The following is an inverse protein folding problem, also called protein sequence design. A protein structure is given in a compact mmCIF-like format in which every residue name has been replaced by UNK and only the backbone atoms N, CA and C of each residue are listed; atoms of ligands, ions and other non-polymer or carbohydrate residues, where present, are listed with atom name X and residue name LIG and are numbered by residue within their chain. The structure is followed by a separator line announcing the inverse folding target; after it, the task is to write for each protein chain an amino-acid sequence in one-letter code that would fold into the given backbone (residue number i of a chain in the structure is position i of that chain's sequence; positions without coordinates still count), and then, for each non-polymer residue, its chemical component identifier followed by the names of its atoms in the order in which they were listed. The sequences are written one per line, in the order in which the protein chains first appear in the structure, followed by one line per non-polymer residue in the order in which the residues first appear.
data_IF_752285593316
#
_entry.id   IF_752285593316
#
_cell.length_a   1.000
_cell.length_b   1.000
_cell.length_c   1.000
_cell.angle_alpha   90.00
_cell.angle_beta   90.00
_cell.angle_gamma   90.00
#
_symmetry.space_group_name_H-M   'P 1'
#
loop_
_entity.id
_entity.type
_entity.pdbx_description
1 polymer ?
#
# COMPACT_ATOMS: atom_id res chain seq x y z
N UNK A 1 31.64 -63.97 50.40
CA UNK A 1 31.98 -63.52 49.62
C UNK A 1 30.62 -63.10 48.54
N UNK A 2 30.61 -62.39 48.02
CA UNK A 2 31.00 -61.07 47.98
C UNK A 2 29.84 -60.30 47.32
N UNK A 3 29.89 -58.62 47.87
CA UNK A 3 29.09 -57.39 47.67
C UNK A 3 28.48 -57.07 46.00
N UNK A 4 27.38 -56.08 46.17
CA UNK A 4 27.01 -55.71 45.08
C UNK A 4 27.59 -54.27 44.44
N UNK A 5 27.17 -53.53 43.75
CA UNK A 5 27.45 -51.99 43.41
C UNK A 5 28.11 -51.63 41.90
N UNK A 6 27.68 -51.17 41.29
CA UNK A 6 28.24 -50.17 39.98
C UNK A 6 29.45 -50.00 38.83
N UNK A 7 28.87 -49.70 37.74
CA UNK A 7 29.06 -48.78 36.86
C UNK A 7 30.53 -48.48 35.97
N UNK A 8 30.36 -48.88 35.05
CA UNK A 8 30.99 -47.74 33.68
C UNK A 8 31.00 -48.62 32.44
N UNK A 9 30.36 -47.58 31.71
CA UNK A 9 30.47 -47.20 30.44
C UNK A 9 30.95 -48.24 29.13
N UNK A 10 29.72 -48.16 27.68
CA UNK A 10 30.51 -47.20 26.76
C UNK A 10 29.90 -47.71 25.26
N UNK A 11 28.96 -46.89 24.42
CA UNK A 11 28.42 -45.90 23.38
C UNK A 11 27.93 -46.90 22.40
N UNK A 12 26.78 -47.29 22.35
CA UNK A 12 26.82 -46.52 20.49
C UNK A 12 24.86 -46.31 20.29
N UNK A 13 24.80 -44.86 19.85
CA UNK A 13 23.46 -44.72 18.71
C UNK A 13 22.49 -45.20 18.56
N UNK A 14 21.27 -44.75 18.76
CA UNK A 14 19.64 -44.59 18.25
C UNK A 14 19.17 -44.01 18.79
N UNK A 15 18.88 -42.48 18.56
CA UNK A 15 17.64 -41.90 18.81
C UNK A 15 17.53 -41.36 17.69
N UNK A 16 16.05 -41.61 17.36
CA UNK A 16 14.97 -41.08 16.44
C UNK A 16 14.58 -39.41 17.29
N UNK A 17 15.02 -38.55 15.98
CA UNK A 17 14.16 -36.86 16.21
C UNK A 17 12.67 -37.01 16.36
N UNK A 18 11.82 -37.07 17.55
CA UNK A 18 10.50 -36.53 17.18
C UNK A 18 10.00 -35.25 16.37
N UNK A 19 9.45 -35.51 16.08
CA UNK A 19 9.11 -33.99 15.09
C UNK A 19 8.26 -33.33 15.91
N UNK A 20 8.27 -31.88 15.78
CA UNK A 20 7.97 -30.49 17.09
C UNK A 20 6.51 -30.68 16.82
N UNK A 21 6.02 -30.90 18.10
CA UNK A 21 4.38 -30.66 17.78
C UNK A 21 3.64 -29.49 16.86
N UNK A 22 2.68 -30.03 16.30
CA UNK A 22 1.68 -28.64 15.42
C UNK A 22 1.81 -27.51 16.46
N UNK A 23 1.35 -26.54 15.54
CA UNK A 23 1.58 -25.05 16.40
C UNK A 23 0.04 -25.21 16.88
N UNK A 24 0.31 -24.79 18.10
CA UNK A 24 -1.28 -24.41 19.25
C UNK A 24 -2.03 -23.48 18.48
N UNK A 25 -3.15 -24.00 17.59
CA UNK A 25 -3.70 -22.98 17.10
C UNK A 25 -4.48 -22.26 18.57
N UNK A 26 -4.92 -20.95 18.19
CA UNK A 26 -5.00 -19.79 19.19
C UNK A 26 -6.74 -20.27 19.61
N UNK A 27 -7.24 -19.95 20.78
CA UNK A 27 -9.07 -20.38 21.05
C UNK A 27 -9.84 -19.80 20.08
N UNK A 28 -10.65 -20.39 19.13
CA UNK A 28 -11.87 -20.03 18.42
C UNK A 28 -12.79 -19.57 19.40
N UNK A 29 -13.03 -17.73 18.80
CA UNK A 29 -13.71 -16.80 19.94
C UNK A 29 -14.90 -16.45 20.22
N UNK A 30 -15.70 -17.17 21.04
CA UNK A 30 -17.01 -16.62 21.33
C UNK A 30 -17.42 -15.35 21.90
N UNK A 31 -16.20 -14.58 22.03
CA UNK A 31 -16.69 -12.69 21.79
C UNK A 31 -15.09 -12.35 21.93
N UNK A 32 -14.88 -11.67 20.81
CA UNK A 32 -13.39 -11.14 20.71
C UNK A 32 -13.79 -9.52 21.26
N UNK A 33 -15.15 -9.22 21.55
CA UNK A 33 -15.60 -7.78 22.20
C UNK A 33 -15.31 -7.77 24.06
N UNK A 34 -15.74 -9.37 23.97
CA UNK A 34 -15.51 -9.40 25.62
C UNK A 34 -13.92 -8.85 26.12
N UNK A 35 -13.32 -9.89 25.29
CA UNK A 35 -11.52 -9.22 25.68
C UNK A 35 -11.22 -7.90 25.11
N UNK A 36 -11.69 -7.12 24.57
CA UNK A 36 -11.57 -5.57 24.08
C UNK A 36 -11.63 -4.59 26.20
N UNK A 37 -12.21 -5.26 26.65
CA UNK A 37 -13.08 -4.59 28.22
C UNK A 37 -11.29 -5.06 29.05
N UNK A 38 -10.80 -5.82 29.17
CA UNK A 38 -10.03 -6.75 30.02
C UNK A 38 -8.45 -6.26 30.00
N UNK A 39 -7.84 -5.41 29.65
CA UNK A 39 -6.76 -5.01 29.21
C UNK A 39 -6.63 -3.01 29.64
N UNK A 40 -7.02 -3.02 30.66
CA UNK A 40 -6.62 -1.40 31.07
C UNK A 40 -5.67 -1.39 32.55
N UNK A 41 -5.42 -2.51 32.72
CA UNK A 41 -4.48 -2.70 34.02
C UNK A 41 -3.21 -3.68 33.43
N UNK A 42 -1.90 -3.79 32.69
CA UNK A 42 -0.86 -4.45 33.04
C UNK A 42 0.33 -3.39 32.37
N UNK A 43 1.40 -2.42 33.02
CA UNK A 43 2.37 -2.36 32.98
C UNK A 43 3.13 -3.79 32.15
N UNK A 44 3.34 -3.08 31.03
CA UNK A 44 4.89 -4.16 30.41
C UNK A 44 6.26 -3.47 31.17
N UNK A 45 6.48 -4.63 32.26
CA UNK A 45 8.26 -4.51 32.08
C UNK A 45 9.00 -5.10 31.64
N UNK A 46 9.61 -4.29 30.63
CA UNK A 46 10.58 -5.17 29.35
C UNK A 46 11.93 -6.14 30.60
N UNK A 47 11.72 -7.70 30.29
CA UNK A 47 12.82 -8.43 30.87
C UNK A 47 13.62 -8.56 29.86
N UNK A 48 14.63 -7.65 30.15
CA UNK A 48 16.16 -7.92 29.74
C UNK A 48 16.47 -9.65 29.94
N UNK A 49 16.77 -10.20 28.67
CA UNK A 49 17.73 -11.71 28.43
C UNK A 49 18.79 -11.37 27.27
N UNK A 50 19.85 -10.91 27.98
CA UNK A 50 20.74 -11.09 26.96
C UNK A 50 21.33 -12.76 26.28
N UNK A 51 21.33 -12.92 24.86
CA UNK A 51 22.22 -14.07 24.93
C UNK A 51 22.96 -13.52 23.19
N UNK A 52 23.83 -13.90 23.14
CA UNK A 52 24.57 -13.89 22.06
C UNK A 52 24.51 -14.92 21.13
N UNK A 53 25.09 -15.01 19.80
CA UNK A 53 25.48 -16.07 18.75
C UNK A 53 24.56 -16.39 17.89
N UNK A 54 25.12 -16.63 16.16
CA UNK A 54 26.34 -15.96 15.05
C UNK A 54 25.51 -15.20 14.26
N UNK A 55 26.17 -14.86 13.81
CA UNK A 55 26.29 -14.61 12.25
C UNK A 55 26.12 -15.79 11.33
N UNK A 56 25.17 -15.78 10.04
CA UNK A 56 25.19 -16.53 8.83
C UNK A 56 25.44 -15.91 8.14
N UNK A 57 26.54 -15.97 7.63
CA UNK A 57 26.41 -15.16 5.93
C UNK A 57 26.23 -16.07 4.84
N UNK A 58 25.24 -15.51 3.97
CA UNK A 58 24.50 -16.31 2.95
C UNK A 58 25.35 -15.94 1.47
N UNK A 59 26.26 -16.58 0.65
CA UNK A 59 27.13 -15.77 -0.40
C UNK A 59 26.24 -15.73 -1.42
N UNK A 60 26.62 -14.76 -2.34
CA UNK A 60 25.93 -14.06 -3.71
C UNK A 60 26.20 -15.36 -4.66
N UNK A 61 25.26 -15.96 -5.42
CA UNK A 61 25.92 -16.37 -7.15
C UNK A 61 26.40 -15.37 -7.65
N UNK A 62 27.78 -15.92 -7.91
CA UNK A 62 28.42 -14.49 -9.35
C UNK A 62 27.93 -14.91 -10.57
N UNK A 63 27.75 -13.66 -11.61
CA UNK A 63 27.65 -13.97 -12.64
C UNK A 63 28.99 -13.69 -13.35
N UNK A 64 29.60 -14.94 -13.91
CA UNK A 64 30.98 -14.39 -14.59
C UNK A 64 30.16 -13.80 -16.07
N UNK A 65 31.85 -12.96 -16.12
CA UNK A 65 31.82 -12.24 -17.43
C UNK A 65 32.65 -12.89 -18.36
N UNK A 66 32.48 -12.74 -19.43
CA UNK A 66 33.40 -13.00 -20.74
C UNK A 66 33.00 -12.15 -22.42
N UNK A 67 33.66 -10.84 -21.75
CA UNK A 67 34.55 -10.62 -23.43
C UNK A 67 34.50 -10.70 -24.68
N UNK A 68 34.45 -9.76 -25.36
CA UNK A 68 34.67 -8.35 -25.60
C UNK A 68 35.07 -8.15 -27.36
N UNK A 69 34.59 -7.20 -27.73
CA UNK A 69 35.01 -6.46 -29.08
C UNK A 69 34.86 -7.35 -30.75
N UNK A 70 34.29 -6.20 -31.03
CA UNK A 70 34.99 -5.56 -32.72
C UNK A 70 33.81 -5.00 -33.57
N UNK A 71 33.56 -3.41 -33.67
CA UNK A 71 34.40 -2.28 -34.49
C UNK A 71 33.70 -2.58 -36.21
N UNK A 72 33.04 -1.67 -36.88
CA UNK A 72 33.12 -0.66 -37.38
C UNK A 72 32.06 -0.84 -38.58
N UNK A 73 31.65 0.90 -38.82
CA UNK A 73 30.22 1.28 -39.87
C UNK A 73 30.37 1.09 -41.13
N UNK A 74 29.03 0.70 -41.77
CA UNK A 74 28.80 1.59 -43.33
C UNK A 74 27.60 1.78 -43.29
N UNK A 75 27.46 3.38 -43.65
CA UNK A 75 26.33 4.29 -44.60
C UNK A 75 26.35 3.42 -46.36
N UNK A 76 24.89 4.22 -47.27
CA UNK A 76 24.81 4.35 -48.07
C UNK A 76 23.14 4.16 -48.17
N UNK A 77 22.36 4.87 -48.48
CA UNK A 77 21.88 5.04 -49.84
C UNK A 77 21.59 4.45 -50.62
N UNK A 78 20.31 4.10 -51.16
CA UNK A 78 19.71 4.36 -52.43
C UNK A 78 18.19 4.71 -52.30
N UNK A 79 17.44 5.24 -52.64
CA UNK A 79 16.32 6.00 -53.07
C UNK A 79 15.46 4.76 -53.97
N UNK A 80 14.24 4.55 -54.05
CA UNK A 80 13.35 4.64 -55.45
C UNK A 80 11.85 4.39 -55.19
N UNK A 81 11.22 5.34 -55.12
CA UNK A 81 9.80 5.50 -55.41
C UNK A 81 9.14 4.94 -56.93
N UNK A 82 8.31 4.17 -57.03
CA UNK A 82 7.09 4.83 -58.01
C UNK A 82 5.79 3.70 -57.49
N UNK A 83 4.57 4.22 -56.90
CA UNK A 83 3.39 4.22 -57.47
C UNK A 83 2.63 2.86 -58.12
N UNK A 84 1.36 2.51 -57.97
CA UNK A 84 -0.04 3.17 -58.32
C UNK A 84 -1.37 2.08 -57.54
N UNK A 85 -1.70 2.66 -56.71
CA UNK A 85 -3.07 2.49 -57.11
C UNK A 85 -4.17 1.43 -57.72
N UNK A 86 -4.83 0.95 -56.36
CA UNK A 86 -6.13 0.70 -57.52
C UNK A 86 -6.96 -0.17 -56.15
N UNK A 87 -8.16 0.21 -55.42
CA UNK A 87 -9.65 -0.40 -55.56
C UNK A 87 -10.81 0.01 -56.83
N UNK A 88 -11.91 -0.61 -56.50
CA UNK A 88 -12.29 -1.26 -55.90
C UNK A 88 -13.33 -2.47 -56.75
N UNK A 89 -14.15 -2.83 -55.15
CA UNK A 89 -15.79 -3.39 -55.44
C UNK A 89 -15.85 -5.33 -55.77
N UNK A 90 -15.95 -5.87 -54.57
CA UNK A 90 -17.21 -6.57 -54.63
C UNK A 90 -17.44 -8.04 -55.14
N UNK A 91 -17.82 -9.27 -54.47
CA UNK A 91 -19.40 -9.49 -53.46
C UNK A 91 -18.79 -10.85 -52.95
N UNK A 92 -20.17 -11.14 -52.08
CA UNK A 92 -19.90 -12.09 -50.92
C UNK A 92 -19.84 -13.54 -51.46
N UNK A 93 -19.33 -14.25 -50.59
CA UNK A 93 -19.77 -15.85 -50.18
C UNK A 93 -19.64 -15.76 -48.27
N UNK A 94 -20.23 -16.30 -47.61
CA UNK A 94 -20.57 -16.26 -46.21
C UNK A 94 -19.90 -18.00 -46.05
N UNK A 95 -18.99 -18.15 -45.00
CA UNK A 95 -18.68 -19.64 -44.99
C UNK A 95 -18.89 -19.11 -43.66
N UNK A 96 -19.52 -20.12 -43.06
CA UNK A 96 -20.38 -20.40 -41.32
C UNK A 96 -19.12 -21.20 -40.87
N UNK A 97 -18.23 -20.74 -40.24
CA UNK A 97 -17.03 -21.41 -39.09
C UNK A 97 -17.71 -21.96 -37.72
N UNK A 98 -18.28 -23.11 -37.49
CA UNK A 98 -18.90 -23.87 -36.33
C UNK A 98 -18.08 -23.20 -35.19
N UNK A 99 -18.19 -23.22 -33.89
CA UNK A 99 -17.40 -22.57 -32.78
C UNK A 99 -16.74 -24.04 -32.25
N UNK A 100 -15.26 -23.91 -32.21
CA UNK A 100 -14.54 -24.76 -31.60
C UNK A 100 -14.82 -24.49 -30.58
N UNK A 101 -14.94 -25.95 -29.31
CA UNK A 101 -15.05 -26.24 -28.35
C UNK A 101 -14.24 -25.37 -27.37
N UNK A 102 -14.90 -25.03 -27.00
CA UNK A 102 -14.55 -23.80 -24.98
C UNK A 102 -14.13 -25.22 -24.60
N UNK A 103 -12.83 -25.86 -24.26
CA UNK A 103 -12.01 -26.29 -23.16
C UNK A 103 -12.62 -25.50 -21.93
N UNK A 104 -13.49 -26.08 -21.01
CA UNK A 104 -13.72 -25.41 -19.69
C UNK A 104 -12.73 -25.22 -19.15
N UNK A 105 -11.94 -23.95 -18.96
CA UNK A 105 -10.97 -23.65 -18.29
C UNK A 105 -12.01 -23.68 -16.56
N UNK A 106 -11.50 -24.41 -15.73
CA UNK A 106 -12.08 -24.40 -14.43
C UNK A 106 -12.51 -22.97 -13.74
N UNK A 107 -13.55 -22.65 -13.56
CA UNK A 107 -13.50 -21.07 -12.82
C UNK A 107 -12.25 -21.17 -11.63
N UNK A 108 -11.55 -20.08 -12.17
CA UNK A 108 -10.51 -19.60 -11.12
C UNK A 108 -11.24 -19.55 -9.50
N UNK A 109 -10.66 -20.05 -8.98
CA UNK A 109 -11.64 -19.78 -7.52
C UNK A 109 -11.34 -18.90 -7.14
N UNK A 110 -12.06 -18.02 -6.76
CA UNK A 110 -11.93 -16.50 -6.98
C UNK A 110 -11.68 -16.27 -5.54
N UNK A 111 -10.27 -15.43 -5.54
CA UNK A 111 -9.64 -15.38 -3.92
C UNK A 111 -10.57 -13.99 -3.26
N UNK A 112 -11.30 -14.78 -2.18
CA UNK A 112 -12.52 -14.27 -1.62
C UNK A 112 -11.48 -13.14 -0.82
N UNK A 113 -12.05 -11.78 -0.74
CA UNK A 113 -11.83 -10.68 -0.24
C UNK A 113 -13.14 -9.79 0.54
N UNK A 114 -12.38 -8.95 1.41
CA UNK A 114 -14.01 -8.54 2.12
C UNK A 114 -14.46 -7.35 1.51
N UNK A 115 -15.65 -7.48 1.33
CA UNK A 115 -16.91 -6.93 0.48
C UNK A 115 -17.29 -5.67 0.85
N UNK A 116 -17.39 -5.78 2.86
CA UNK A 116 -17.95 -5.06 3.51
C UNK A 116 -16.79 -3.84 4.70
N UNK A 117 -17.20 -2.71 4.72
CA UNK A 117 -16.17 -2.05 6.39
C UNK A 117 -15.69 -3.17 7.15
N UNK A 118 -17.07 -3.54 7.82
CA UNK A 118 -17.39 -4.56 8.31
C UNK A 118 -15.96 -5.73 8.55
N UNK A 119 -16.28 -6.40 7.31
CA UNK A 119 -15.01 -7.23 7.24
C UNK A 119 -13.50 -6.83 6.49
N UNK A 120 -13.51 -5.75 6.27
CA UNK A 120 -12.23 -5.40 6.34
C UNK A 120 -11.67 -5.06 7.71
N UNK A 121 -12.44 -4.15 8.72
CA UNK A 121 -11.71 -3.90 10.06
C UNK A 121 -11.66 -5.32 10.76
N UNK A 122 -12.36 -6.32 10.26
CA UNK A 122 -12.11 -7.54 11.14
C UNK A 122 -10.63 -8.37 10.45
N UNK A 123 -10.96 -8.29 9.67
CA UNK A 123 -9.37 -8.51 8.75
C UNK A 123 -8.25 -7.87 9.45
N UNK A 124 -8.18 -6.43 9.25
CA UNK A 124 -7.14 -5.38 9.69
C UNK A 124 -6.93 -5.92 11.41
N UNK A 125 -8.11 -6.27 12.02
CA UNK A 125 -8.06 -6.14 13.39
C UNK A 125 -7.30 -7.13 13.89
N UNK A 126 -7.71 -8.60 12.81
CA UNK A 126 -7.14 -9.70 12.97
C UNK A 126 -5.71 -9.69 12.68
N UNK A 127 -5.53 -8.99 11.60
CA UNK A 127 -3.77 -8.75 11.15
C UNK A 127 -3.09 -8.62 12.79
N UNK A 128 -3.37 -7.32 12.89
CA UNK A 128 -2.57 -6.56 14.11
C UNK A 128 -2.48 -7.68 15.37
N UNK A 129 -3.54 -8.05 15.45
CA UNK A 129 -3.67 -9.24 16.92
C UNK A 129 -2.54 -10.49 17.00
N UNK A 130 -2.35 -11.05 15.14
CA UNK A 130 -1.16 -11.62 15.10
C UNK A 130 -0.06 -10.87 14.55
N UNK A 131 0.30 -9.42 14.86
CA UNK A 131 1.22 -8.78 15.12
C UNK A 131 1.87 -8.64 13.39
N UNK A 132 1.14 -9.05 12.11
CA UNK A 132 0.73 -8.63 11.14
C UNK A 132 0.52 -7.18 10.63
N UNK A 133 1.60 -6.31 9.84
CA UNK A 133 0.84 -5.12 8.82
C UNK A 133 0.06 -5.92 7.74
N UNK A 134 -1.12 -5.77 7.99
CA UNK A 134 -2.44 -5.71 6.77
C UNK A 134 -2.16 -5.87 5.32
N UNK A 135 -1.74 -4.73 5.04
CA UNK A 135 -0.78 -3.88 3.90
C UNK A 135 -0.44 -5.33 3.30
N UNK A 136 0.43 -6.06 3.65
CA UNK A 136 1.62 -6.86 3.57
C UNK A 136 1.12 -8.70 3.45
N UNK A 137 0.09 -8.86 3.43
CA UNK A 137 -0.64 -10.06 3.32
C UNK A 137 -1.22 -10.59 2.27
N UNK A 138 -2.11 -11.79 1.68
CA UNK A 138 -3.34 -11.64 1.17
C UNK A 138 -3.91 -11.51 1.20
N UNK A 139 -5.35 -11.34 0.35
CA UNK A 139 -6.09 -10.34 0.26
C UNK A 139 -7.43 -10.99 1.17
N UNK A 140 -7.32 -12.52 1.02
CA UNK A 140 -7.97 -13.98 1.78
C UNK A 140 -7.63 -14.08 2.94
N UNK A 141 -6.42 -13.12 4.17
CA UNK A 141 -5.73 -13.46 5.07
C UNK A 141 -7.10 -13.41 6.14
N UNK A 142 -7.08 -14.63 6.94
CA UNK A 142 -7.65 -14.32 8.49
C UNK A 142 -9.58 -14.62 8.34
N UNK A 143 -9.69 -15.33 6.66
CA UNK A 143 -10.73 -15.32 6.85
C UNK A 143 -11.89 -15.74 7.76
N UNK A 144 -11.67 -16.85 8.91
CA UNK A 144 -12.14 -17.37 9.85
C UNK A 144 -12.27 -15.79 10.76
N UNK A 145 -12.25 -14.74 10.58
CA UNK A 145 -12.45 -13.69 11.92
C UNK A 145 -13.41 -12.71 10.58
N UNK A 146 -13.88 -12.82 9.18
CA UNK A 146 -14.07 -11.93 8.67
C UNK A 146 -15.42 -12.53 7.83
N UNK A 147 -15.00 -13.48 7.31
CA UNK A 147 -15.80 -14.37 5.92
C UNK A 147 -17.08 -15.04 6.76
N UNK A 148 -18.30 -14.51 5.70
CA UNK A 148 -19.32 -15.52 6.35
C UNK A 148 -18.80 -16.93 5.67
N UNK A 149 -18.50 -18.03 6.80
CA UNK A 149 -18.77 -19.62 6.26
C UNK A 149 -20.03 -19.68 5.77
N UNK A 150 -20.05 -20.44 5.08
CA UNK A 150 -21.01 -21.02 4.33
C UNK A 150 -21.88 -22.53 5.55
N UNK A 151 -23.25 -22.31 6.16
CA UNK A 151 -23.67 -23.68 6.61
C UNK A 151 -23.72 -22.95 8.12
N UNK A 152 -22.95 -21.58 8.60
CA UNK A 152 -22.80 -21.30 9.97
C UNK A 152 -23.55 -20.20 9.51
N UNK A 153 -24.98 -20.08 11.17
CA UNK A 153 -25.03 -18.76 11.43
C UNK A 153 -24.40 -17.72 11.40
N UNK A 154 -24.38 -17.00 10.66
CA UNK A 154 -23.19 -16.04 10.84
C UNK A 154 -23.70 -14.34 11.85
N UNK A 155 -22.52 -15.34 12.84
CA UNK A 155 -22.50 -13.89 13.58
C UNK A 155 -22.11 -12.73 12.69
N UNK A 156 -23.33 -11.67 12.85
CA UNK A 156 -23.32 -10.69 12.32
C UNK A 156 -22.58 -9.77 12.50
N UNK A 157 -21.41 -9.79 11.97
CA UNK A 157 -20.13 -8.23 12.35
C UNK A 157 -20.59 -7.25 12.48
N UNK A 158 -20.46 -7.00 13.60
CA UNK A 158 -21.01 -6.11 14.17
C UNK A 158 -20.49 -4.64 13.28
N UNK A 159 -21.21 -3.73 12.78
CA UNK A 159 -20.74 -2.58 12.27
C UNK A 159 -19.57 -1.61 13.07
N UNK A 160 -18.21 -1.15 12.73
CA UNK A 160 -18.22 -0.59 13.71
C UNK A 160 -18.05 0.70 13.81
N UNK A 161 -18.12 1.70 15.07
CA UNK A 161 -18.05 2.63 14.94
C UNK A 161 -16.64 3.28 14.21
N UNK A 162 -16.79 5.02 14.09
CA UNK A 162 -15.98 5.63 13.60
C UNK A 162 -14.45 5.64 14.87
N UNK A 163 -14.88 5.91 16.03
CA UNK A 163 -13.99 5.50 17.01
C UNK A 163 -13.17 3.89 17.16
N UNK A 164 -14.21 3.41 16.93
CA UNK A 164 -13.16 1.91 16.58
C UNK A 164 -12.55 1.60 15.24
N UNK A 165 -12.45 2.18 14.39
CA UNK A 165 -11.67 2.51 13.57
C UNK A 165 -10.85 3.66 13.66
N UNK A 166 -11.12 4.63 14.22
CA UNK A 166 -9.47 5.48 14.69
C UNK A 166 -8.80 4.98 15.74
N UNK A 167 -9.22 4.43 16.55
CA UNK A 167 -8.50 2.97 17.46
C UNK A 167 -8.06 2.25 16.96
N UNK A 168 -8.15 1.41 15.83
CA UNK A 168 -7.14 0.40 15.17
C UNK A 168 -6.08 1.04 14.32
N UNK A 169 -6.63 2.22 13.68
CA UNK A 169 -5.57 2.77 13.14
C UNK A 169 -4.38 2.96 13.64
N UNK A 170 -4.77 3.82 14.89
CA UNK A 170 -3.84 3.99 15.70
C UNK A 170 -3.09 3.03 16.61
N UNK A 171 -3.53 1.78 16.43
CA UNK A 171 -2.77 0.90 17.20
C UNK A 171 -2.20 -0.10 16.29
N UNK A 172 -2.29 0.07 14.90
CA UNK A 172 -1.95 -0.57 13.55
C UNK A 172 -0.16 0.70 13.28
N UNK A 173 -0.68 2.02 13.36
CA UNK A 173 0.40 3.23 13.18
C UNK A 173 1.80 2.82 14.50
N UNK A 174 1.31 2.02 15.44
CA UNK A 174 1.94 2.26 17.35
C UNK A 174 2.71 0.86 16.76
N UNK A 175 2.40 -0.05 15.47
CA UNK A 175 2.71 -1.24 15.28
C UNK A 175 3.96 -0.92 14.89
N UNK A 176 3.54 -0.25 13.57
CA UNK A 176 4.42 0.07 12.37
C UNK A 176 5.66 0.90 12.76
N UNK A 177 5.05 2.06 13.99
CA UNK A 177 6.49 2.28 14.77
C UNK A 177 7.37 2.07 15.30
N UNK A 178 7.28 0.76 15.95
CA UNK A 178 8.03 -0.16 16.85
C UNK A 178 8.45 -1.03 15.72
N UNK A 179 8.19 -1.50 14.42
CA UNK A 179 8.51 -2.53 13.68
C UNK A 179 9.26 -2.04 12.17
N UNK A 180 9.31 -0.93 11.87
CA UNK A 180 9.64 -0.15 10.72
C UNK A 180 11.12 -0.45 10.82
N UNK A 181 12.22 -0.37 11.67
CA UNK A 181 13.10 -0.52 11.67
C UNK A 181 13.80 0.49 10.38
N UNK A 182 14.66 -0.05 9.79
CA UNK A 182 15.11 0.68 8.03
C UNK A 182 14.23 0.69 7.15
N UNK A 183 13.17 -0.15 7.28
CA UNK A 183 12.46 0.11 5.99
C UNK A 183 11.99 1.17 5.60
N UNK A 184 11.50 1.70 4.12
CA UNK A 184 10.88 2.71 3.80
C UNK A 184 9.28 2.62 4.70
N UNK A 185 8.82 3.43 4.63
CA UNK A 185 7.44 3.58 5.02
C UNK A 185 6.83 4.86 3.92
N UNK A 186 5.43 4.10 3.16
CA UNK A 186 4.69 5.43 2.25
C UNK A 186 2.91 5.24 3.87
N UNK A 187 2.64 6.39 3.74
CA UNK A 187 1.25 6.37 4.21
C UNK A 187 0.53 7.02 3.72
N UNK A 188 -0.69 6.30 3.34
CA UNK A 188 -2.19 6.60 2.61
C UNK A 188 -2.40 7.27 3.43
N UNK A 189 -3.32 8.61 3.90
CA UNK A 189 -4.07 9.54 4.81
C UNK A 189 -5.25 9.71 3.26
N UNK A 190 -6.76 9.31 3.50
CA UNK A 190 -8.06 10.00 3.44
C UNK A 190 -9.01 9.62 3.67
N UNK A 191 -10.14 8.82 2.63
CA UNK A 191 -11.67 8.86 3.25
C UNK A 191 -11.36 7.21 2.65
N UNK A 192 -12.93 7.01 2.47
CA UNK A 192 -12.87 5.69 1.72
C UNK A 192 -12.53 4.90 0.06
N UNK A 193 -11.81 6.30 -0.40
CA UNK A 193 -11.17 6.20 -1.90
C UNK A 193 -10.07 5.18 -1.33
N UNK A 194 -9.38 5.69 -0.34
CA UNK A 194 -7.84 5.68 0.41
C UNK A 194 -8.24 4.03 1.12
N UNK A 195 -8.85 4.24 2.07
CA UNK A 195 -9.47 2.55 2.88
C UNK A 195 -9.36 1.57 2.15
N UNK A 196 -9.90 1.73 0.89
CA UNK A 196 -10.51 0.88 0.09
C UNK A 196 -9.34 0.70 -0.80
N UNK A 197 -7.88 1.02 -0.92
CA UNK A 197 -6.75 1.14 -1.68
C UNK A 197 -6.30 -0.62 -1.81
N UNK A 198 -6.40 -1.60 -2.97
CA UNK A 198 -6.11 -2.63 -2.71
C UNK A 198 -4.27 -3.25 -2.39
N UNK A 199 -4.31 -3.69 -1.34
CA UNK A 199 -2.98 -3.91 -0.79
C UNK A 199 -1.98 -4.71 -1.21
N UNK A 200 -2.54 -5.28 -2.04
CA UNK A 200 -1.61 -6.19 -3.49
C UNK A 200 -1.23 -5.55 -4.59
N UNK A 201 -1.81 -4.06 -4.64
CA UNK A 201 -1.72 -2.92 -5.46
C UNK A 201 -0.62 -1.88 -4.97
N UNK A 202 -0.48 -1.95 -4.00
CA UNK A 202 0.61 -0.79 -3.20
C UNK A 202 1.73 -1.37 -3.78
N UNK A 203 2.62 0.03 -4.52
CA UNK A 203 4.26 0.00 -4.57
C UNK A 203 5.02 -1.05 -4.10
N UNK A 204 5.79 -1.87 -4.38
CA UNK A 204 6.56 -2.53 -3.72
C UNK A 204 8.07 -1.80 -3.43
N UNK A 205 8.93 -2.17 -2.83
CA UNK A 205 10.13 -1.20 -1.84
C UNK A 205 9.82 -0.53 -0.70
N UNK A 206 8.48 -0.66 -0.31
CA UNK A 206 8.28 0.15 0.84
C UNK A 206 7.06 -0.80 1.64
N UNK A 207 7.48 -0.66 2.76
CA UNK A 207 6.09 -0.63 3.74
C UNK A 207 4.80 0.18 3.67
N UNK A 208 3.80 -0.23 4.03
CA UNK A 208 2.84 0.83 3.33
C UNK A 208 1.79 0.65 4.81
N UNK A 209 1.24 1.94 5.13
CA UNK A 209 0.16 1.59 6.51
C UNK A 209 -0.80 2.93 5.48
N UNK A 210 -1.65 2.13 5.90
CA UNK A 210 -3.48 3.21 5.24
C UNK A 210 -4.22 3.38 6.63
N UNK A 211 -4.32 4.87 6.39
CA UNK A 211 -4.70 5.41 7.45
C UNK A 211 -5.77 6.21 6.77
N UNK A 212 -6.81 5.43 5.82
CA UNK A 212 -7.88 5.53 4.95
C UNK A 212 -9.08 5.55 6.34
N UNK A 213 -10.28 6.35 6.06
CA UNK A 213 -11.12 5.95 6.95
C UNK A 213 -12.44 6.51 5.86
N UNK A 214 -13.59 5.56 6.04
CA UNK A 214 -15.00 5.56 4.57
C UNK A 214 -15.71 6.43 5.44
N UNK A 215 -16.22 7.71 4.26
CA UNK A 215 -17.07 8.88 4.71
C UNK A 215 -15.84 10.18 5.63
N UNK A 216 -14.95 9.76 5.54
CA UNK A 216 -13.82 10.76 6.10
C UNK A 216 -13.92 12.26 4.87
N UNK A 217 -14.35 13.40 5.86
CA UNK A 217 -14.05 14.74 5.08
C UNK A 217 -12.82 15.24 5.21
N UNK A 218 -12.27 16.50 5.47
CA UNK A 218 -11.05 17.25 5.39
C UNK A 218 -10.88 17.70 7.02
N UNK A 219 -11.86 18.27 7.76
CA UNK A 219 -12.13 18.52 9.25
C UNK A 219 -11.66 16.92 9.64
N UNK A 220 -12.50 15.50 9.73
CA UNK A 220 -12.19 14.59 10.19
C UNK A 220 -10.98 13.93 10.17
N UNK A 221 -10.18 14.22 9.09
CA UNK A 221 -8.61 14.02 8.81
C UNK A 221 -8.20 14.69 9.48
N UNK A 222 -8.22 15.95 9.47
CA UNK A 222 -7.36 16.70 10.72
C UNK A 222 -7.32 16.68 11.97
N UNK A 223 -8.52 15.96 12.22
CA UNK A 223 -9.00 16.04 14.06
C UNK A 223 -7.72 14.72 14.28
N UNK A 224 -7.44 13.54 13.59
CA UNK A 224 -7.01 12.07 13.61
C UNK A 224 -5.37 11.78 13.24
N UNK A 225 -4.56 13.43 12.57
CA UNK A 225 -3.79 12.94 12.07
C UNK A 225 -2.60 12.60 13.63
N UNK A 226 -3.06 12.67 14.53
CA UNK A 226 -2.14 12.61 15.99
C UNK A 226 -1.67 10.82 15.94
N UNK A 227 -3.38 10.16 15.45
CA UNK A 227 -3.12 8.61 15.51
C UNK A 227 -1.80 7.91 15.02
N UNK A 228 -1.23 8.62 13.94
CA UNK A 228 -0.28 7.81 13.78
C UNK A 228 1.64 9.25 13.56
N UNK A 229 1.14 10.35 14.42
CA UNK A 229 2.60 11.20 14.50
C UNK A 229 3.82 10.69 14.68
N UNK A 230 3.97 8.79 16.24
CA UNK A 230 4.78 8.59 16.02
C UNK A 230 5.59 7.87 15.27
N UNK A 231 4.86 7.72 14.01
CA UNK A 231 5.63 6.69 12.97
C UNK A 231 6.87 7.89 12.07
N UNK A 232 8.09 6.79 11.36
CA UNK A 232 8.65 7.68 10.84
C UNK A 232 8.72 7.49 8.87
N UNK A 233 7.58 8.28 8.38
CA UNK A 233 7.22 7.94 7.44
C UNK A 233 8.23 8.71 6.21
N UNK A 234 8.70 7.73 5.41
CA UNK A 234 9.06 8.74 3.90
C UNK A 234 8.39 9.44 3.25
N UNK A 235 6.92 9.09 3.10
CA UNK A 235 6.29 9.51 2.14
C UNK A 235 4.33 9.83 2.59
N UNK A 236 4.01 11.15 2.71
CA UNK A 236 2.67 10.52 3.35
C UNK A 236 1.92 11.19 2.03
N UNK A 237 0.92 10.47 1.67
CA UNK A 237 0.20 10.80 0.41
C UNK A 237 -1.44 11.16 0.98
N UNK A 238 -1.66 12.26 0.90
CA UNK A 238 -2.90 12.61 1.15
C UNK A 238 -3.74 12.94 0.07
N UNK A 239 -4.83 12.55 0.05
CA UNK A 239 -6.45 12.55 -0.70
C UNK A 239 -7.73 13.08 0.62
N UNK A 240 -8.41 14.12 0.12
CA UNK A 240 -9.56 14.12 0.71
C UNK A 240 -9.90 15.61 -0.33
N UNK A 241 -11.67 15.54 0.18
CA UNK A 241 -12.20 16.90 0.02
C UNK A 241 -13.68 16.43 -0.96
N UNK A 242 -13.97 15.17 -1.33
CA UNK A 242 -14.91 14.51 -1.82
C UNK A 242 -15.96 14.58 -0.98
N UNK A 243 -16.14 14.23 0.45
CA UNK A 243 -16.98 14.03 1.42
C UNK A 243 -17.39 15.62 1.47
N UNK A 244 -15.98 16.21 2.07
CA UNK A 244 -16.62 17.74 2.10
C UNK A 244 -17.73 18.29 0.95
N UNK A 245 -17.92 18.84 -0.31
CA UNK A 245 -18.19 18.71 -0.84
C UNK A 245 -19.92 17.98 -1.22
N UNK A 246 -19.79 16.76 -1.20
CA UNK A 246 -20.62 15.95 -0.56
C UNK A 246 -21.64 16.30 0.29
N UNK A 247 -20.84 16.68 1.63
CA UNK A 247 -21.78 17.81 2.90
C UNK A 247 -21.80 19.12 2.67
N UNK A 248 -21.59 19.79 1.27
CA UNK A 248 -21.78 21.01 0.97
C UNK A 248 -21.03 22.34 2.06
N UNK A 249 -19.36 21.87 2.40
CA UNK A 249 -18.75 22.93 2.45
C UNK A 249 -17.99 23.77 1.38
N UNK A 250 -18.12 24.49 1.87
CA UNK A 250 -17.32 25.80 1.25
C UNK A 250 -16.09 25.61 0.52
N UNK A 251 -15.55 25.99 -0.10
CA UNK A 251 -14.10 25.66 -1.17
C UNK A 251 -13.01 26.48 0.11
N UNK A 252 -13.34 27.53 0.74
CA UNK A 252 -12.52 27.69 1.73
C UNK A 252 -11.88 27.00 2.66
N UNK A 253 -13.31 26.64 3.46
CA UNK A 253 -13.26 25.59 4.41
C UNK A 253 -12.15 24.20 3.90
N UNK A 254 -12.30 23.87 2.62
CA UNK A 254 -11.94 22.48 2.45
C UNK A 254 -10.63 22.89 2.19
N UNK A 255 -9.87 24.23 1.59
CA UNK A 255 -8.48 24.80 1.33
C UNK A 255 -8.19 24.97 2.59
N UNK A 256 -8.74 25.29 3.88
CA UNK A 256 -7.78 25.75 5.24
C UNK A 256 -7.33 24.62 6.14
N UNK A 257 -8.92 23.54 5.64
CA UNK A 257 -8.35 22.38 6.67
C UNK A 257 -7.24 21.55 5.84
N UNK A 258 -7.19 21.33 4.84
CA UNK A 258 -6.18 20.97 3.66
C UNK A 258 -4.87 21.61 4.38
N UNK A 259 -5.10 22.76 3.97
CA UNK A 259 -3.44 23.87 4.36
C UNK A 259 -3.10 23.51 6.30
N UNK A 260 -4.14 23.35 6.72
CA UNK A 260 -3.74 22.69 7.92
C UNK A 260 -3.38 21.79 8.20
N UNK A 261 -4.02 20.45 7.87
CA UNK A 261 -3.69 18.90 7.50
C UNK A 261 -1.94 19.15 6.77
N UNK A 262 -1.66 19.42 6.18
CA UNK A 262 -0.07 19.91 5.15
C UNK A 262 1.07 20.38 6.29
N UNK A 263 0.61 21.79 7.09
CA UNK A 263 1.26 22.42 7.64
C UNK A 263 1.58 21.09 9.01
N UNK A 264 0.25 20.65 10.05
CA UNK A 264 0.61 19.35 10.55
C UNK A 264 1.41 18.33 10.25
N UNK A 265 1.22 17.85 9.00
CA UNK A 265 1.64 16.92 8.74
C UNK A 265 3.26 17.20 8.67
N UNK A 266 3.48 18.09 8.15
CA UNK A 266 5.23 18.81 8.07
C UNK A 266 5.70 18.72 9.04
N UNK A 267 4.84 19.78 9.83
CA UNK A 267 5.36 19.72 11.25
C UNK A 267 6.01 18.27 12.34
N UNK A 268 4.73 17.10 12.62
CA UNK A 268 4.94 16.41 12.75
C UNK A 268 5.97 15.43 12.38
N UNK A 269 6.01 15.16 10.99
CA UNK A 269 7.11 14.33 10.34
C UNK A 269 7.78 15.40 9.09
N UNK A 270 9.12 15.68 10.19
CA UNK A 270 9.64 17.02 9.31
C UNK A 270 10.59 16.29 7.98
N UNK A 271 10.67 15.05 7.96
CA UNK A 271 11.95 14.35 7.06
C UNK A 271 10.67 13.77 6.44
N UNK A 272 9.66 13.66 6.05
CA UNK A 272 8.43 13.19 4.93
C UNK A 272 8.46 14.25 4.11
N UNK A 273 8.23 13.68 2.95
CA UNK A 273 7.60 13.91 1.23
C UNK A 273 6.12 14.07 1.75
N UNK A 274 5.25 15.81 2.03
CA UNK A 274 4.03 15.07 2.08
C UNK A 274 3.60 15.43 0.83
N UNK A 275 2.86 15.12 -0.08
CA UNK A 275 2.10 15.18 -0.86
C UNK A 275 0.59 14.85 -1.16
N UNK A 276 -0.06 16.39 -1.73
CA UNK A 276 -1.72 16.39 -1.48
C UNK A 276 -1.66 15.60 -3.60
N UNK A 277 -2.49 14.80 -3.33
CA UNK A 277 -3.50 14.56 -4.25
C UNK A 277 -4.23 15.19 -4.94
N UNK A 278 -4.81 15.10 -6.12
CA UNK A 278 -5.73 16.18 -6.58
C UNK A 278 -7.33 15.24 -6.13
N UNK A 279 -8.30 16.13 -5.67
CA UNK A 279 -9.83 15.53 -5.50
C UNK A 279 -10.17 15.01 -7.41
N UNK A 280 -10.52 13.60 -7.42
CA UNK A 280 -10.97 13.02 -8.60
C UNK A 280 -12.58 13.33 -8.81
N UNK A 281 -12.69 13.51 -10.24
CA UNK A 281 -13.67 13.47 -10.83
C UNK A 281 -15.08 12.88 -10.29
N UNK A 282 -16.61 13.00 -10.44
CA UNK A 282 -17.38 12.52 -9.98
C UNK A 282 -18.12 11.96 -11.08
N UNK A 283 -19.22 11.24 -11.06
CA UNK A 283 -20.92 11.36 -11.64
C UNK A 283 -21.86 11.41 -10.82
N UNK A 284 -21.69 12.31 -9.30
CA UNK A 284 -22.46 13.08 -8.68
C UNK A 284 -23.01 14.37 -9.08
N UNK A 285 -24.26 13.93 -9.49
CA UNK A 285 -25.18 15.04 -10.27
C UNK A 285 -25.12 16.52 -9.07
N UNK A 286 -25.17 16.34 -7.99
CA UNK A 286 -24.82 17.41 -6.69
C UNK A 286 -23.23 17.85 -6.69
N UNK A 287 -22.71 17.36 -7.65
CA UNK A 287 -20.96 17.96 -7.78
C UNK A 287 -20.46 18.07 -8.50
N UNK A 288 -20.75 19.51 -9.06
CA UNK A 288 -20.25 20.04 -10.56
C UNK A 288 -18.82 19.34 -10.78
N UNK A 289 -18.09 19.17 -11.54
CA UNK A 289 -16.86 18.32 -12.15
C UNK A 289 -16.11 19.62 -12.25
N UNK A 290 -16.37 20.95 -12.72
CA UNK A 290 -15.67 22.16 -12.94
C UNK A 290 -15.26 22.81 -11.46
N UNK A 291 -16.43 22.53 -10.66
CA UNK A 291 -15.64 23.18 -9.16
C UNK A 291 -14.74 22.12 -8.69
N UNK A 292 -14.73 20.75 -8.90
CA UNK A 292 -13.19 20.17 -8.14
C UNK A 292 -12.25 20.74 -9.09
N UNK A 293 -11.98 20.70 -10.62
CA UNK A 293 -11.03 20.97 -11.36
C UNK A 293 -10.51 22.65 -10.40
N UNK A 294 -11.57 23.74 -10.02
CA UNK A 294 -11.06 24.67 -9.79
C UNK A 294 -10.59 24.66 -8.47
N UNK A 295 -10.81 23.75 -7.59
CA UNK A 295 -10.60 23.12 -5.95
C UNK A 295 -9.14 22.36 -6.63
N UNK A 296 -8.83 21.64 -7.55
CA UNK A 296 -7.70 21.29 -7.75
C UNK A 296 -6.45 21.72 -7.30
N UNK A 297 -7.05 23.18 -8.58
CA UNK A 297 -5.76 24.45 -8.94
C UNK A 297 -5.36 25.22 -7.84
N UNK A 298 -6.28 25.60 -6.75
CA UNK A 298 -5.98 26.07 -5.90
C UNK A 298 -5.52 25.01 -4.85
N UNK A 299 -5.19 23.89 -4.63
CA UNK A 299 -4.93 22.72 -4.33
C UNK A 299 -3.18 22.60 -4.30
N UNK A 300 -2.89 22.68 -5.82
CA UNK A 300 -1.96 22.44 -6.21
C UNK A 300 -0.72 23.84 -5.63
N UNK A 301 -1.27 24.96 -6.09
CA UNK A 301 -1.02 26.10 -5.32
C UNK A 301 -0.77 26.09 -3.64
N UNK A 302 -1.24 25.62 -2.85
CA UNK A 302 -1.39 25.74 -1.74
C UNK A 302 -0.10 24.36 -1.31
N UNK A 303 -0.28 23.49 -1.95
CA UNK A 303 0.81 22.49 -1.54
C UNK A 303 2.22 23.31 -1.75
N UNK A 304 2.25 24.25 -2.96
CA UNK A 304 3.70 24.76 -3.51
C UNK A 304 3.80 25.71 -2.48
N UNK A 305 2.88 26.28 -1.68
CA UNK A 305 3.13 27.39 -0.69
C UNK A 305 3.47 26.85 0.77
N UNK A 306 3.00 25.63 1.11
CA UNK A 306 2.95 24.85 2.21
C UNK A 306 4.43 24.13 1.83
N UNK A 307 5.28 24.39 0.89
CA UNK A 307 6.40 23.42 0.61
C UNK A 307 5.83 21.80 0.60
N UNK A 308 4.97 21.29 0.61
CA UNK A 308 4.66 20.16 0.01
C UNK A 308 4.24 19.61 -1.39
N UNK A 309 4.25 18.12 -1.74
CA UNK A 309 4.40 17.96 -3.40
C UNK A 309 2.68 18.04 -3.56
N UNK A 310 2.76 18.05 -5.01
CA UNK A 310 0.98 17.39 -5.50
C UNK A 310 1.14 16.28 -6.64
N UNK A 311 0.62 15.73 -6.74
CA UNK A 311 0.53 14.73 -7.85
C UNK A 311 -1.45 14.89 -8.24
N UNK A 312 -0.95 15.35 -9.32
CA UNK A 312 -2.50 15.26 -10.31
C UNK A 312 -2.92 13.81 -10.85
N UNK A 313 -3.68 13.36 -9.99
CA UNK A 313 -4.28 12.01 -10.62
C UNK A 313 -5.59 12.26 -11.33
N UNK A 314 -6.25 13.91 -11.44
CA UNK A 314 -7.62 14.08 -11.87
C UNK A 314 -8.27 13.28 -13.24
N UNK A 315 -6.57 14.09 -13.72
CA UNK A 315 -6.77 14.10 -15.43
C UNK A 315 -6.84 12.74 -16.08
N UNK A 316 -6.11 11.53 -15.08
CA UNK A 316 -6.31 10.35 -15.43
C UNK A 316 -7.59 9.32 -15.16
N UNK A 317 -8.52 9.81 -14.33
CA UNK A 317 -9.77 9.69 -14.09
C UNK A 317 -10.93 10.28 -15.30
N UNK A 318 -11.11 11.62 -15.99
CA UNK A 318 -12.04 12.23 -16.43
C UNK A 318 -11.91 11.48 -17.91
N UNK A 319 -12.97 11.36 -18.22
CA UNK A 319 -13.52 11.45 -19.61
C UNK A 319 -13.46 12.62 -20.51
N UNK A 320 -13.86 12.61 -21.84
CA UNK A 320 -13.50 14.06 -22.72
C UNK A 320 -14.69 14.80 -22.49
N UNK A 321 -15.65 14.53 -21.07
CA UNK A 321 -16.87 15.66 -20.34
C UNK A 321 -16.06 16.28 -19.18
N UNK A 322 -14.86 15.71 -19.00
CA UNK A 322 -14.26 15.96 -17.55
C UNK A 322 -15.36 15.23 -16.52
N UNK A 323 -15.80 14.28 -16.45
CA UNK A 323 -16.60 13.32 -15.65
C UNK A 323 -15.36 11.96 -15.32
N UNK A 324 -16.37 11.18 -14.51
CA UNK A 324 -15.01 9.81 -13.53
C UNK A 324 -15.45 9.39 -14.87
N UNK A 325 -14.73 8.51 -15.44
CA UNK A 325 -14.68 7.40 -16.80
C UNK A 325 -15.65 6.60 -16.11
N UNK A 326 -16.67 6.23 -16.74
CA UNK A 326 -16.96 4.80 -16.62
C UNK A 326 -17.13 3.24 -16.22
N UNK A 327 -15.76 3.35 -16.98
CA UNK A 327 -15.20 2.23 -16.26
C UNK A 327 -14.01 1.67 -15.04
N UNK A 328 -13.78 3.34 -14.87
CA UNK A 328 -12.71 3.33 -12.94
C UNK A 328 -13.75 3.44 -12.27
N UNK A 329 -15.10 3.51 -12.28
CA UNK A 329 -16.06 3.27 -11.09
C UNK A 329 -17.01 2.16 -11.03
N UNK A 330 -17.53 2.07 -9.80
CA UNK A 330 -18.62 1.14 -9.64
C UNK A 330 -20.10 1.78 -9.36
N UNK A 331 -19.91 3.23 -8.70
CA UNK A 331 -21.32 4.05 -8.57
C UNK A 331 -21.11 5.59 -8.81
N UNK A 332 -19.93 5.94 -9.54
CA UNK A 332 -20.04 7.29 -9.98
C UNK A 332 -18.99 7.74 -9.26
N UNK A 333 -18.87 7.11 -8.06
CA UNK A 333 -17.89 7.78 -6.98
C UNK A 333 -16.84 6.95 -6.85
N UNK A 334 -16.83 5.61 -5.72
CA UNK A 334 -16.02 4.45 -5.77
C UNK A 334 -15.30 4.32 -6.84
N UNK A 335 -13.83 3.87 -6.92
CA UNK A 335 -13.25 2.81 -7.73
C UNK A 335 -13.62 1.84 -8.06
N UNK A 336 -13.27 1.22 -9.68
CA UNK A 336 -13.75 -0.19 -10.06
C UNK A 336 -12.33 -0.70 -10.00
N UNK A 337 -12.02 -2.07 -9.94
CA UNK A 337 -10.94 -2.55 -10.50
C UNK A 337 -9.97 -1.72 -10.68
N UNK A 338 -9.85 -1.45 -11.70
CA UNK A 338 -9.52 -0.42 -13.19
C UNK A 338 -9.13 0.73 -12.67
N UNK A 339 -9.93 0.95 -11.98
CA UNK A 339 -10.00 2.63 -11.35
C UNK A 339 -8.70 2.65 -10.16
N UNK A 340 -8.74 1.11 -9.70
CA UNK A 340 -7.26 1.21 -8.54
C UNK A 340 -6.26 1.03 -9.31
N UNK A 341 -6.42 0.16 -10.55
CA UNK A 341 -4.97 0.60 -11.53
C UNK A 341 -4.45 1.85 -11.82
N UNK A 342 -5.58 2.91 -12.16
CA UNK A 342 -4.97 3.75 -12.97
C UNK A 342 -4.48 4.55 -11.23
N UNK A 343 -5.04 4.41 -10.33
CA UNK A 343 -4.20 4.94 -9.26
C UNK A 343 -3.17 4.44 -8.76
N UNK A 344 -2.79 3.30 -8.58
CA UNK A 344 -1.46 2.34 -8.50
C UNK A 344 -0.24 2.86 -9.70
N UNK A 345 -0.66 2.90 -11.06
CA UNK A 345 0.10 3.38 -11.25
C UNK A 345 0.72 4.71 -11.52
N UNK A 346 -0.30 5.80 -11.01
CA UNK A 346 0.32 7.12 -10.57
C UNK A 346 1.13 7.15 -9.20
N UNK A 347 1.30 6.27 -7.97
CA UNK A 347 1.44 6.17 -7.23
C UNK A 347 2.95 5.21 -7.34
N UNK A 348 3.22 4.54 -8.71
CA UNK A 348 4.44 4.10 -8.86
C UNK A 348 5.16 4.56 -9.11
N UNK A 349 4.64 5.69 -10.24
CA UNK A 349 5.46 6.83 -10.76
C UNK A 349 5.93 7.51 -9.84
N UNK A 350 4.87 7.69 -8.84
CA UNK A 350 5.28 9.17 -7.61
C UNK A 350 6.50 8.63 -7.00
N UNK A 351 6.22 7.22 -6.43
CA UNK A 351 7.31 6.55 -5.58
C UNK A 351 8.69 6.43 -6.36
N UNK A 352 8.73 6.04 -7.58
CA UNK A 352 9.98 6.10 -8.24
C UNK A 352 10.70 7.41 -8.71
N UNK A 353 10.09 8.34 -8.80
CA UNK A 353 10.91 9.87 -9.09
C UNK A 353 11.46 10.01 -7.66
N UNK A 354 10.58 9.85 -6.52
CA UNK A 354 10.96 9.64 -5.00
C UNK A 354 12.61 9.57 -4.58
N UNK A 355 12.17 8.00 -4.86
CA UNK A 355 13.76 7.23 -4.77
C UNK A 355 14.33 8.16 -5.62
N UNK A 356 14.59 8.19 -6.94
CA UNK A 356 15.64 8.54 -7.88
C UNK A 356 16.49 9.98 -7.21
N UNK A 357 15.08 10.77 -7.01
CA UNK A 357 15.52 12.31 -6.18
C UNK A 357 16.75 11.98 -5.01
N UNK A 358 16.07 11.26 -4.02
CA UNK A 358 16.68 10.85 -3.04
C UNK A 358 18.29 9.70 -2.66
N UNK A 359 18.58 9.20 -4.11
CA UNK A 359 19.62 8.51 -4.67
C UNK A 359 20.62 9.55 -5.01
N UNK A 360 20.27 10.66 -5.86
CA UNK A 360 20.74 12.02 -6.64
C UNK A 360 21.42 13.07 -5.37
N UNK A 361 20.57 13.00 -4.17
CA UNK A 361 21.47 14.01 -3.18
C UNK A 361 22.18 12.99 -2.29
N UNK A 362 21.87 11.60 -2.46
CA UNK A 362 22.90 10.40 -1.46
C UNK A 362 24.40 11.00 -2.61
N UNK A 363 24.39 11.08 -3.68
CA UNK A 363 25.26 11.21 -4.40
C UNK A 363 26.23 12.41 -4.44
N UNK A 364 25.46 13.49 -4.85
CA UNK A 364 26.12 14.59 -4.15
C UNK A 364 26.73 14.67 -3.11
N UNK A 365 26.07 14.73 -1.85
CA UNK A 365 26.78 14.38 -0.11
C UNK A 365 27.96 13.64 -0.31
N UNK A 366 27.88 12.45 -0.96
CA UNK A 366 29.17 11.61 -1.09
C UNK A 366 30.30 12.14 -1.79
N UNK A 367 30.30 12.87 -3.00
CA UNK A 367 31.04 13.57 -3.60
C UNK A 367 31.60 14.88 -2.87
N UNK A 368 30.98 15.23 -2.16
CA UNK A 368 31.19 16.18 -1.04
C UNK A 368 32.22 15.74 0.01
N UNK A 369 31.41 14.99 0.37
CA UNK A 369 32.67 14.44 1.32
C UNK A 369 33.52 13.63 1.41
N UNK A 370 33.95 13.52 0.35
CA UNK A 370 35.08 12.96 -0.90
C UNK A 370 36.37 14.17 -1.03
N UNK A 371 35.67 14.82 -1.35
CA UNK A 371 36.75 16.58 -1.65
C UNK A 371 36.75 17.04 -0.40
N UNK A 372 36.04 16.98 0.78
CA UNK A 372 36.36 17.57 2.01
C UNK A 372 37.75 16.59 2.87
N UNK A 373 37.25 15.17 2.51
CA UNK A 373 38.42 14.34 3.07
C UNK A 373 39.78 14.73 2.23
N UNK A 374 39.85 14.54 0.65
CA UNK A 374 41.03 14.85 0.53
C UNK A 374 42.12 16.01 0.05
N UNK A 375 40.85 17.17 0.72
CA UNK A 375 41.45 18.76 1.48
C UNK A 375 42.25 18.60 2.86
N UNK A 376 41.43 17.90 3.55
CA UNK A 376 42.08 17.20 5.40
C UNK A 376 42.97 16.52 5.08
N UNK A 377 43.52 15.86 4.09
CA UNK A 377 45.03 15.26 4.23
C UNK A 377 46.14 15.27 3.69
N UNK A 378 46.21 16.94 3.42
CA UNK A 378 47.22 17.46 2.77
C UNK A 378 48.07 18.74 3.93
N UNK A 379 47.92 18.60 5.04
CA UNK A 379 48.39 19.11 6.12
C UNK A 379 49.39 18.20 6.92
#
# INVERSE_FOLDING_TARGET
MGDPYLLAVSLLSGGQIAAPPPPVLPPQPDNLLALWHSSESSTFEPLVAQKIVPTIEITSPEFSQQLISQTNPFQGTDTLTITTALAPTAAQAAIELKPSVQAKLKPDTATTKPASGSQLFYQRLAALKAGKIYTRLPVDSFQSYWANQAGTKALALQKPSYEQWKRLLAKEARAVSQGQGSNRLSVLVGDSLSLWFPQERLPGGSLWLNQGISGDNSRGILKRLSAFSQTRPDVIYVLAGINDLRQGATDETILDNLRQIVRRLRQEHPRSSVIVQSILPTRINTIPNRRIRNLNQQLAILAQQQGAGYLDIHSRFSDVEGNLRVDLTTDGLHLSGRGYEVWQSALQQAESVIALNRNNVRADNSVKRSRLSDLSGLN
#
